data_IF_920938506017
#
_entry.id   IF_920938506017
#
_cell.length_a   1.000
_cell.length_b   1.000
_cell.length_c   1.000
_cell.angle_alpha   90.00
_cell.angle_beta   90.00
_cell.angle_gamma   90.00
#
_symmetry.space_group_name_H-M   'P 1'
#
loop_
_entity.id
_entity.type
_entity.pdbx_description
1 polymer ?
#
# COMPACT_ATOMS: atom_id res chain seq x y z
N UNK A 1 14.33 -90.94 51.21
CA UNK A 1 15.17 -89.21 50.97
C UNK A 1 14.94 -89.02 49.27
N UNK A 2 13.69 -88.31 49.25
CA UNK A 2 14.02 -87.89 48.31
C UNK A 2 13.75 -85.99 47.69
N UNK A 3 14.85 -84.94 47.03
CA UNK A 3 14.82 -84.18 47.42
C UNK A 3 14.17 -83.87 45.94
N UNK A 4 12.76 -83.06 46.36
CA UNK A 4 12.29 -82.19 44.98
C UNK A 4 12.97 -80.98 44.87
N UNK A 5 13.47 -80.51 43.10
CA UNK A 5 13.55 -79.64 43.06
C UNK A 5 12.62 -78.65 42.47
N UNK A 6 12.29 -77.39 42.89
CA UNK A 6 11.15 -76.52 42.25
C UNK A 6 11.89 -75.63 41.50
N UNK A 7 11.35 -75.52 40.16
CA UNK A 7 11.64 -74.72 39.29
C UNK A 7 10.97 -73.07 39.40
N UNK A 8 11.51 -72.42 39.35
CA UNK A 8 11.01 -71.44 39.21
C UNK A 8 10.86 -70.88 38.04
N UNK A 9 9.66 -70.56 36.54
CA UNK A 9 9.88 -69.67 36.06
C UNK A 9 9.72 -68.00 36.03
N UNK A 10 10.79 -67.20 35.96
CA UNK A 10 10.48 -66.08 35.62
C UNK A 10 9.44 -65.59 34.38
N UNK A 11 8.69 -64.81 34.48
CA UNK A 11 8.07 -64.72 33.36
C UNK A 11 8.52 -63.30 33.19
N UNK A 12 9.17 -62.35 31.76
CA UNK A 12 9.42 -61.31 32.20
C UNK A 12 8.41 -60.35 30.75
N UNK A 13 8.09 -59.25 31.68
CA UNK A 13 6.76 -58.59 31.08
C UNK A 13 8.06 -57.72 29.89
N UNK A 14 7.59 -58.00 28.08
CA UNK A 14 8.81 -56.90 27.74
C UNK A 14 7.43 -55.28 27.37
N UNK A 15 7.77 -54.48 28.45
CA UNK A 15 6.76 -53.29 27.72
C UNK A 15 7.18 -52.59 26.62
N UNK A 16 6.44 -52.72 25.58
CA UNK A 16 6.94 -52.20 24.03
C UNK A 16 6.37 -50.70 24.68
N UNK A 17 6.95 -49.58 24.57
CA UNK A 17 6.82 -48.47 24.45
C UNK A 17 6.99 -47.58 23.12
N UNK A 18 5.45 -47.13 22.55
CA UNK A 18 5.29 -46.69 21.61
C UNK A 18 5.64 -45.73 21.14
N UNK A 19 6.87 -44.79 21.07
CA UNK A 19 7.02 -43.24 20.55
C UNK A 19 5.98 -42.77 19.44
N UNK A 20 4.62 -42.31 19.57
CA UNK A 20 3.86 -42.10 18.74
C UNK A 20 4.50 -40.67 18.11
N UNK A 21 6.00 -40.49 17.91
CA UNK A 21 5.98 -38.97 17.08
C UNK A 21 5.13 -38.48 16.55
N UNK A 22 4.38 -37.56 17.13
CA UNK A 22 3.54 -36.12 16.44
C UNK A 22 4.48 -35.30 15.87
N UNK A 23 4.26 -35.58 14.51
CA UNK A 23 4.73 -34.69 13.60
C UNK A 23 4.17 -33.19 13.98
N UNK A 24 4.99 -32.87 15.06
CA UNK A 24 5.03 -30.57 15.24
C UNK A 24 4.94 -30.03 13.98
N UNK A 25 3.40 -30.29 12.72
CA UNK A 25 3.54 -29.13 11.71
C UNK A 25 4.01 -27.87 12.50
N UNK A 26 5.21 -27.44 11.90
CA UNK A 26 5.81 -26.21 11.88
C UNK A 26 4.57 -24.96 11.67
N UNK A 27 4.45 -23.93 12.25
CA UNK A 27 3.40 -22.94 11.94
C UNK A 27 3.66 -22.59 10.19
N UNK A 28 2.80 -22.98 9.41
CA UNK A 28 3.12 -22.09 8.38
C UNK A 28 3.64 -20.64 8.63
N UNK A 29 4.99 -20.62 7.93
CA UNK A 29 5.33 -19.09 7.96
C UNK A 29 4.50 -18.29 7.02
N UNK A 30 4.13 -17.14 8.02
CA UNK A 30 3.41 -16.30 7.05
C UNK A 30 3.99 -15.62 5.58
N UNK A 31 3.60 -16.24 3.87
CA UNK A 31 3.81 -15.83 3.07
C UNK A 31 3.36 -14.44 2.62
N UNK A 32 4.83 -13.62 1.96
CA UNK A 32 4.67 -12.37 1.48
C UNK A 32 4.48 -12.51 -0.03
N UNK A 33 3.51 -11.68 -0.35
CA UNK A 33 2.77 -11.28 -1.93
C UNK A 33 2.71 -10.26 -2.02
N UNK A 34 3.33 -9.80 -3.47
CA UNK A 34 3.14 -8.45 -4.34
C UNK A 34 2.24 -8.46 -4.90
N UNK A 35 1.73 -7.41 -5.59
CA UNK A 35 0.76 -7.48 -6.58
C UNK A 35 1.24 -5.90 -7.35
N UNK A 36 1.69 -6.09 -8.31
CA UNK A 36 2.15 -5.15 -9.41
C UNK A 36 0.99 -4.62 -11.01
N UNK A 37 0.48 -3.28 -10.53
CA UNK A 37 -0.51 -2.85 -12.02
C UNK A 37 0.25 -2.38 -12.74
N UNK A 38 0.06 -3.39 -14.51
CA UNK A 38 0.56 -2.69 -15.25
C UNK A 38 -0.21 -2.21 -16.13
N UNK A 39 -0.44 -0.67 -16.06
CA UNK A 39 -1.50 -0.13 -16.88
C UNK A 39 -1.53 -0.85 -18.68
N UNK A 40 -0.31 -0.26 -19.30
CA UNK A 40 -0.16 -0.58 -21.17
C UNK A 40 -0.43 -1.88 -21.07
N UNK A 41 -0.13 -2.92 -20.11
CA UNK A 41 -0.56 -4.66 -20.67
C UNK A 41 -1.35 -5.05 -20.03
N UNK A 42 -2.50 -3.83 -19.27
CA UNK A 42 -4.20 -4.19 -18.95
C UNK A 42 -3.86 -5.38 -17.62
N UNK A 43 -2.69 -5.82 -17.07
CA UNK A 43 -2.58 -7.07 -16.30
C UNK A 43 -1.97 -6.37 -15.00
N UNK A 44 -2.40 -7.40 -13.48
CA UNK A 44 -1.14 -7.15 -12.68
C UNK A 44 -0.17 -8.68 -12.34
N UNK A 45 0.79 -8.37 -12.03
CA UNK A 45 1.40 -9.92 -11.98
C UNK A 45 1.76 -9.79 -10.56
N UNK A 46 1.30 -11.30 -10.17
CA UNK A 46 1.40 -11.56 -8.29
C UNK A 46 2.88 -11.89 -8.53
N UNK A 47 3.35 -11.84 -7.27
CA UNK A 47 5.09 -12.17 -7.65
C UNK A 47 4.67 -12.20 -5.42
N UNK A 48 5.67 -13.61 -5.11
CA UNK A 48 6.21 -13.91 -3.68
C UNK A 48 7.72 -13.40 -3.57
N UNK A 49 7.53 -12.72 -2.16
CA UNK A 49 9.01 -12.35 -1.47
C UNK A 49 9.28 -13.22 -1.11
N UNK A 50 10.47 -13.50 -0.98
CA UNK A 50 11.16 -14.49 -0.06
C UNK A 50 11.87 -13.51 0.89
N UNK A 51 11.56 -13.23 2.05
CA UNK A 51 12.17 -12.56 3.29
C UNK A 51 13.11 -12.44 3.68
N UNK A 52 13.83 -13.92 3.51
CA UNK A 52 15.21 -13.99 3.63
C UNK A 52 16.45 -13.17 2.55
N UNK A 53 16.24 -13.44 1.71
CA UNK A 53 16.93 -12.99 0.57
C UNK A 53 16.22 -11.29 0.09
N UNK A 54 14.96 -11.28 0.03
CA UNK A 54 14.35 -10.08 -0.12
C UNK A 54 14.23 -10.37 -2.34
N UNK A 55 14.57 -11.58 -2.34
CA UNK A 55 14.08 -12.59 -3.80
C UNK A 55 13.03 -12.35 -4.21
N UNK A 56 12.29 -11.82 -5.56
CA UNK A 56 11.04 -12.15 -5.81
C UNK A 56 10.45 -13.12 -7.22
N UNK A 57 9.92 -13.85 -6.73
CA UNK A 57 9.42 -15.11 -7.96
C UNK A 57 8.16 -15.07 -8.69
N UNK A 58 7.63 -14.33 -9.36
CA UNK A 58 6.13 -14.56 -10.62
C UNK A 58 5.54 -15.75 -9.94
N UNK A 59 4.18 -15.71 -9.61
CA UNK A 59 3.58 -16.44 -9.04
C UNK A 59 2.51 -16.52 -10.41
N UNK A 60 2.23 -15.78 -11.19
CA UNK A 60 1.52 -15.50 -12.07
C UNK A 60 0.73 -14.48 -12.65
N UNK A 61 0.37 -14.06 -14.14
CA UNK A 61 -0.08 -12.75 -14.77
C UNK A 61 -1.59 -12.87 -14.61
N UNK A 62 -2.12 -11.74 -13.97
CA UNK A 62 -3.49 -11.81 -14.13
C UNK A 62 -4.57 -10.57 -15.41
N UNK A 63 -4.47 -10.78 -16.10
CA UNK A 63 -5.42 -9.41 -17.09
C UNK A 63 -7.04 -8.80 -16.12
N UNK A 64 -7.10 -7.68 -16.30
CA UNK A 64 -7.88 -6.97 -15.63
C UNK A 64 -8.95 -7.07 -16.50
N UNK A 65 -10.12 -7.54 -15.97
CA UNK A 65 -11.08 -8.15 -17.28
C UNK A 65 -12.12 -6.90 -17.64
N UNK A 66 -12.86 -6.32 -18.37
CA UNK A 66 -14.10 -5.48 -19.13
C UNK A 66 -13.15 -4.07 -19.32
N UNK A 67 -11.66 -4.00 -19.59
CA UNK A 67 -11.18 -2.52 -19.85
C UNK A 67 -11.11 -3.24 -21.34
N UNK A 68 -11.69 -1.92 -22.05
CA UNK A 68 -11.59 -1.88 -23.37
C UNK A 68 -10.01 -0.76 -24.01
N UNK A 69 -9.80 0.07 -23.16
CA UNK A 69 -8.61 0.88 -23.56
C UNK A 69 -8.06 1.45 -21.94
N UNK A 70 -7.07 1.15 -21.76
CA UNK A 70 -6.59 1.29 -20.47
C UNK A 70 -6.15 3.22 -19.98
N UNK A 71 -5.98 3.27 -19.18
CA UNK A 71 -5.77 4.35 -18.86
C UNK A 71 -4.20 4.73 -18.37
N UNK A 72 -4.20 6.54 -17.42
CA UNK A 72 -2.72 6.32 -16.93
C UNK A 72 -2.59 5.61 -15.91
N UNK A 73 -3.11 4.92 -15.29
CA UNK A 73 -2.85 4.49 -13.93
C UNK A 73 -3.80 3.17 -13.64
N UNK A 74 -3.68 2.31 -12.97
CA UNK A 74 -4.25 0.90 -12.23
C UNK A 74 -4.25 1.42 -10.61
N UNK A 75 -4.50 2.06 -9.94
CA UNK A 75 -4.65 2.26 -8.54
C UNK A 75 -5.42 1.13 -7.90
N UNK A 76 -4.96 0.12 -7.06
CA UNK A 76 -5.21 -0.90 -6.51
C UNK A 76 -5.61 -0.68 -4.95
N UNK A 77 -6.17 -1.34 -4.42
CA UNK A 77 -6.09 -1.28 -2.69
C UNK A 77 -6.42 -2.90 -2.48
N UNK A 78 -6.14 -3.23 -1.17
CA UNK A 78 -6.36 -4.30 -0.80
C UNK A 78 -7.65 -4.16 0.44
N UNK A 79 -8.53 -5.21 0.26
CA UNK A 79 -9.45 -5.33 1.74
C UNK A 79 -8.59 -5.71 3.48
N UNK A 80 -9.05 -5.04 4.26
CA UNK A 80 -8.65 -5.09 5.31
C UNK A 80 -8.56 -6.41 6.23
N UNK A 81 -9.45 -7.49 5.70
CA UNK A 81 -9.48 -8.78 5.91
C UNK A 81 -8.29 -9.77 5.10
N UNK A 82 -7.94 -9.14 3.79
CA UNK A 82 -7.03 -9.26 2.51
C UNK A 82 -7.43 -10.42 2.39
N UNK A 83 -8.56 -10.74 1.64
CA UNK A 83 -9.39 -11.37 0.95
C UNK A 83 -9.76 -10.75 -0.41
N UNK A 84 -9.74 -10.15 -0.66
CA UNK A 84 -9.99 -9.05 -1.43
C UNK A 84 -8.67 -7.85 -2.24
N UNK A 85 -8.65 -7.83 -3.71
CA UNK A 85 -7.58 -7.19 -4.46
C UNK A 85 -8.87 -6.02 -5.04
N UNK A 86 -8.98 -4.80 -4.96
CA UNK A 86 -9.61 -4.08 -5.65
C UNK A 86 -8.84 -3.06 -6.63
N UNK A 87 -8.78 -2.95 -8.07
CA UNK A 87 -8.71 -2.28 -9.15
C UNK A 87 -8.89 -1.17 -9.78
N UNK A 88 -8.81 -0.04 -9.58
CA UNK A 88 -9.65 0.70 -10.26
C UNK A 88 -8.94 1.11 -11.53
N UNK A 89 -9.71 0.91 -12.56
CA UNK A 89 -9.85 1.35 -14.01
C UNK A 89 -9.70 3.07 -14.26
N UNK A 90 -8.71 3.64 -15.07
CA UNK A 90 -8.85 5.01 -15.16
C UNK A 90 -8.72 5.26 -17.13
N UNK A 91 -9.25 3.89 -17.60
CA UNK A 91 -9.35 3.74 -19.03
C UNK A 91 -10.97 4.07 -19.07
N UNK A 92 -11.24 2.81 -19.96
CA UNK A 92 -12.54 2.97 -20.70
C UNK A 92 -12.92 1.31 -20.91
N UNK A 93 -13.96 1.06 -19.99
CA UNK A 93 -14.95 1.94 -19.01
C UNK A 93 -14.50 1.89 -17.68
N UNK A 94 -15.14 2.92 -16.59
CA UNK A 94 -15.00 3.16 -15.49
C UNK A 94 -14.92 2.41 -14.68
N UNK A 95 -14.43 1.49 -14.53
CA UNK A 95 -14.95 0.14 -13.27
C UNK A 95 -14.00 0.15 -12.20
N UNK A 96 -14.24 -0.72 -11.20
CA UNK A 96 -13.21 -1.18 -10.23
C UNK A 96 -13.62 -2.80 -9.98
N UNK A 97 -12.39 -3.93 -10.78
CA UNK A 97 -12.59 -4.79 -10.67
C UNK A 97 -12.08 -5.47 -9.34
N UNK A 98 -13.03 -6.49 -8.75
CA UNK A 98 -13.05 -6.98 -7.81
C UNK A 98 -12.12 -8.30 -8.12
N UNK A 99 -11.24 -8.39 -7.01
CA UNK A 99 -10.48 -10.61 -7.18
C UNK A 99 -10.10 -11.16 -5.12
N UNK A 100 -10.95 -12.09 -5.65
CA UNK A 100 -10.17 -13.00 -4.40
C UNK A 100 -9.17 -13.62 -4.39
N UNK A 101 -8.45 -12.91 -3.41
CA UNK A 101 -6.75 -13.34 -3.19
C UNK A 101 -7.17 -15.21 -2.23
N UNK A 102 -6.48 -15.81 -2.94
CA UNK A 102 -6.13 -17.14 -2.39
C UNK A 102 -5.33 -17.29 -1.39
N UNK A 103 -5.66 -17.29 -0.46
CA UNK A 103 -4.93 -17.57 1.03
C UNK A 103 -3.75 -18.02 1.35
N UNK A 104 -3.68 -18.86 0.55
CA UNK A 104 -2.33 -20.29 0.41
C UNK A 104 -1.56 -19.31 -0.89
N UNK A 105 -1.86 -19.10 -1.94
CA UNK A 105 -0.80 -18.80 -3.01
C UNK A 105 -0.82 -17.67 -3.65
N UNK A 106 -1.80 -16.55 -2.94
CA UNK A 106 -1.78 -15.09 -3.21
C UNK A 106 -2.25 -15.21 -4.38
N UNK A 107 -2.53 -15.65 -5.26
CA UNK A 107 -3.81 -15.75 -6.71
C UNK A 107 -4.54 -15.53 -6.85
N UNK A 108 -4.83 -14.59 -7.81
CA UNK A 108 -6.09 -13.71 -7.89
C UNK A 108 -7.35 -14.30 -8.59
N UNK A 109 -8.37 -14.38 -8.53
CA UNK A 109 -9.84 -14.51 -9.21
C UNK A 109 -10.67 -13.66 -8.71
N UNK A 110 -10.82 -13.11 -10.20
CA UNK A 110 -12.07 -12.17 -10.79
C UNK A 110 -13.21 -12.54 -9.92
N UNK A 111 -14.02 -11.73 -9.48
CA UNK A 111 -15.09 -11.90 -8.81
C UNK A 111 -16.50 -11.16 -9.13
N UNK A 112 -15.95 -9.81 -9.86
CA UNK A 112 -16.98 -9.56 -10.19
C UNK A 112 -16.14 -7.73 -10.75
N UNK A 113 -17.02 -6.82 -11.14
CA UNK A 113 -16.50 -5.84 -11.53
C UNK A 113 -17.78 -4.74 -11.39
N UNK A 114 -17.52 -3.21 -10.69
CA UNK A 114 -18.53 -2.60 -10.54
C UNK A 114 -18.15 -1.21 -11.32
N UNK A 115 -19.07 -0.08 -11.26
CA UNK A 115 -19.34 1.23 -11.42
C UNK A 115 -18.44 2.14 -11.37
N UNK A 116 -17.58 3.17 -11.47
CA UNK A 116 -17.31 3.96 -11.07
C UNK A 116 -17.59 4.97 -11.27
N UNK A 117 -17.63 6.32 -10.45
CA UNK A 117 -18.42 7.70 -11.15
C UNK A 117 -17.29 8.29 -12.08
N UNK A 118 -16.58 7.97 -12.21
CA UNK A 118 -14.88 8.72 -12.70
C UNK A 118 -13.62 7.74 -13.13
N UNK A 119 -12.49 8.71 -13.25
CA UNK A 119 -11.00 7.84 -13.49
C UNK A 119 -10.67 8.26 -12.38
N UNK A 120 -10.91 7.54 -11.27
CA UNK A 120 -10.13 7.44 -10.13
C UNK A 120 -8.53 7.69 -10.37
N UNK A 121 -7.79 8.54 -9.73
CA UNK A 121 -6.54 8.63 -9.29
C UNK A 121 -5.91 7.44 -8.71
N UNK A 122 -6.56 7.64 -7.01
CA UNK A 122 -6.51 6.33 -5.96
C UNK A 122 -7.54 6.11 -5.48
N UNK A 123 -7.62 4.89 -5.18
CA UNK A 123 -8.83 4.27 -4.39
C UNK A 123 -8.13 3.48 -3.19
N UNK A 124 -9.34 3.60 -1.66
CA UNK A 124 -8.68 2.58 -0.68
C UNK A 124 -9.85 1.97 -0.36
N UNK A 125 -9.74 0.91 0.76
CA UNK A 125 -10.93 0.99 1.35
C UNK A 125 -11.34 0.81 2.71
N UNK A 126 -12.17 1.39 3.23
CA UNK A 126 -12.40 1.48 4.74
C UNK A 126 -12.09 0.58 5.72
N UNK A 127 -11.53 0.73 6.82
CA UNK A 127 -11.44 -0.26 7.89
C UNK A 127 -12.40 -1.38 8.05
N UNK A 128 -13.48 -1.24 8.07
CA UNK A 128 -14.26 -1.81 7.97
C UNK A 128 -14.49 -3.34 6.91
N UNK A 129 -13.67 -2.82 5.38
CA UNK A 129 -14.27 -3.64 4.07
C UNK A 129 -14.87 -3.29 3.47
N UNK A 130 -16.18 -2.21 3.84
CA UNK A 130 -17.95 -2.11 3.72
C UNK A 130 -17.47 -0.71 2.26
N UNK A 131 -16.56 -0.12 2.58
CA UNK A 131 -16.76 1.05 1.40
C UNK A 131 -15.62 1.39 0.79
N UNK A 132 -15.35 1.50 -0.81
CA UNK A 132 -14.28 1.90 -1.75
C UNK A 132 -14.25 3.46 -1.40
N UNK A 133 -13.00 4.28 -1.09
CA UNK A 133 -13.47 5.55 -1.39
C UNK A 133 -12.10 6.14 -2.50
N UNK A 134 -12.99 6.90 -2.94
CA UNK A 134 -12.58 7.07 -4.48
C UNK A 134 -11.51 8.59 -4.41
N UNK A 135 -10.47 8.98 -5.30
CA UNK A 135 -10.20 10.47 -5.52
C UNK A 135 -10.12 10.72 -7.14
N UNK A 136 -10.63 11.46 -7.89
CA UNK A 136 -10.40 11.74 -9.12
C UNK A 136 -10.07 12.77 -9.23
N UNK A 137 -8.68 12.71 -9.95
CA UNK A 137 -8.61 13.59 -10.68
C UNK A 137 -8.46 14.50 -11.66
N UNK A 138 -9.31 13.92 -12.77
CA UNK A 138 -10.11 15.11 -13.81
C UNK A 138 -11.38 15.03 -13.46
N UNK A 139 -12.19 14.62 -13.04
CA UNK A 139 -13.15 14.51 -12.65
C UNK A 139 -13.59 15.74 -11.32
N UNK A 140 -12.14 15.76 -10.74
CA UNK A 140 -12.55 16.96 -9.56
C UNK A 140 -13.20 16.82 -8.50
N UNK A 141 -13.46 15.50 -8.15
CA UNK A 141 -14.03 15.19 -7.29
C UNK A 141 -14.01 13.91 -6.00
N UNK A 142 -14.48 13.26 -4.95
CA UNK A 142 -14.38 12.63 -3.85
C UNK A 142 -15.71 11.61 -4.30
N UNK A 143 -15.22 10.13 -4.16
CA UNK A 143 -16.66 9.10 -4.45
C UNK A 143 -16.18 8.22 -2.94
N UNK A 144 -17.85 7.65 -2.87
CA UNK A 144 -17.64 6.74 -1.74
C UNK A 144 -18.90 5.62 -2.49
N UNK A 145 -18.35 4.29 -2.81
CA UNK A 145 -19.05 3.17 -3.21
C UNK A 145 -19.32 2.12 -1.87
N UNK A 146 -20.04 1.37 -1.89
CA UNK A 146 -20.83 0.48 -0.97
C UNK A 146 -20.30 -1.12 -1.90
N UNK A 147 -19.59 -1.64 -0.42
CA UNK A 147 -18.83 -3.17 -1.18
C UNK A 147 -19.66 -3.95 -0.94
N UNK A 148 -20.44 -4.85 -1.58
CA UNK A 148 -21.38 -5.44 -1.25
C UNK A 148 -20.19 -7.35 -1.40
N UNK A 149 -21.17 -8.66 -1.20
CA UNK A 149 -20.77 -9.71 -1.54
C UNK A 149 -20.65 -10.23 -3.20
N UNK A 150 -20.03 -11.34 -3.56
CA UNK A 150 -18.71 -11.54 -2.92
C UNK A 150 -17.51 -10.49 -2.89
N UNK A 151 -17.98 -9.12 -2.34
CA UNK A 151 -16.31 -8.46 -3.01
C UNK A 151 -16.90 -7.55 -4.06
N UNK A 152 -18.51 -7.29 -4.35
CA UNK A 152 -18.26 -6.29 -5.76
C UNK A 152 -18.66 -5.20 -5.31
N UNK A 153 -17.90 -4.08 -5.87
CA UNK A 153 -18.02 -2.83 -5.82
C UNK A 153 -19.61 -2.42 -6.14
N UNK A 154 -20.45 -1.63 -5.63
CA UNK A 154 -21.74 -0.88 -5.73
C UNK A 154 -21.57 0.13 -6.61
N UNK A 155 -22.94 0.63 -7.29
CA UNK A 155 -22.51 2.08 -7.60
C UNK A 155 -22.59 3.02 -6.75
N UNK A 156 -21.81 4.28 -6.63
CA UNK A 156 -21.37 4.93 -5.77
C UNK A 156 -22.26 6.13 -5.60
N UNK A 157 -22.79 5.65 -3.83
CA UNK A 157 -23.43 6.10 -2.88
C UNK A 157 -23.39 7.65 -2.49
N UNK A 158 -22.16 8.17 -3.16
CA UNK A 158 -22.15 9.67 -2.32
C UNK A 158 -20.68 10.11 -3.55
N UNK A 159 -21.02 11.21 -4.06
CA UNK A 159 -20.30 11.99 -5.13
C UNK A 159 -19.74 13.10 -4.65
N UNK A 160 -19.45 13.76 -4.52
CA UNK A 160 -18.63 14.83 -3.30
C UNK A 160 -17.93 15.74 -4.50
N UNK A 161 -18.69 16.78 -5.81
CA UNK A 161 -17.99 17.92 -6.42
C UNK A 161 -16.81 18.77 -5.89
N UNK A 162 -16.13 19.63 -6.84
CA UNK A 162 -15.31 20.59 -5.83
C UNK A 162 -14.25 20.16 -5.41
N UNK A 163 -13.73 19.18 -5.44
CA UNK A 163 -11.91 19.13 -4.86
C UNK A 163 -11.44 19.00 -6.43
N UNK A 164 -10.21 20.04 -6.49
CA UNK A 164 -9.69 19.86 -7.95
C UNK A 164 -8.94 19.07 -7.68
N UNK A 165 -8.77 18.03 -8.76
CA UNK A 165 -7.46 17.63 -8.85
C UNK A 165 -6.97 16.60 -7.79
N UNK A 166 -8.15 16.02 -7.07
CA UNK A 166 -8.01 15.05 -5.79
C UNK A 166 -7.18 13.97 -6.47
N UNK A 167 -6.38 13.82 -5.34
CA UNK A 167 -5.33 12.63 -5.92
C UNK A 167 -4.80 11.38 -4.99
N UNK A 168 -5.59 11.39 -3.94
CA UNK A 168 -5.12 10.52 -2.57
C UNK A 168 -6.19 10.52 -1.86
N UNK A 169 -6.63 9.60 -1.52
CA UNK A 169 -7.69 9.85 -0.65
C UNK A 169 -7.71 8.38 0.57
N UNK A 170 -7.27 8.32 2.10
CA UNK A 170 -7.37 7.53 2.76
C UNK A 170 -8.00 7.74 4.30
N UNK A 171 -8.73 6.66 4.95
CA UNK A 171 -9.28 6.65 6.37
C UNK A 171 -8.29 6.45 7.22
N UNK A 172 -8.11 7.12 8.43
CA UNK A 172 -7.51 6.86 9.86
C UNK A 172 -7.46 5.83 10.08
N UNK A 173 -6.76 5.14 11.17
CA UNK A 173 -6.27 4.42 11.75
C UNK A 173 -7.70 3.63 12.84
N UNK A 174 -8.58 5.30 13.26
CA UNK A 174 -9.99 4.97 13.82
C UNK A 174 -11.32 4.86 12.95
N UNK A 175 -11.17 4.78 11.48
CA UNK A 175 -11.89 4.97 10.60
C UNK A 175 -12.75 5.91 10.90
N UNK A 176 -12.42 7.42 11.48
CA UNK A 176 -13.51 8.19 11.95
C UNK A 176 -13.11 9.30 10.70
N UNK A 177 -12.12 9.60 10.12
CA UNK A 177 -12.16 10.89 9.51
C UNK A 177 -10.99 10.28 8.26
N UNK A 178 -11.60 10.93 6.84
CA UNK A 178 -10.38 10.98 5.66
C UNK A 178 -10.18 12.20 5.18
N UNK A 179 -8.86 11.91 5.15
CA UNK A 179 -7.78 12.87 3.96
C UNK A 179 -7.80 12.81 2.79
N UNK A 180 -7.98 13.83 2.10
CA UNK A 180 -8.08 14.26 0.87
C UNK A 180 -7.42 14.86 0.18
N UNK A 181 -6.05 15.02 -0.40
CA UNK A 181 -5.26 16.40 -1.01
C UNK A 181 -6.03 16.32 -2.42
N UNK A 182 -5.97 17.68 -3.07
CA UNK A 182 -6.05 18.05 -3.94
C UNK A 182 -5.09 19.35 -4.79
N UNK A 183 -4.08 18.48 -5.56
CA UNK A 183 -3.44 19.04 -6.21
C UNK A 183 -3.77 20.42 -6.80
N UNK A 184 -4.90 20.67 -7.58
CA UNK A 184 -5.22 21.92 -8.39
C UNK A 184 -5.60 23.18 -7.56
N UNK A 185 -5.58 22.94 -6.33
CA UNK A 185 -5.81 24.19 -5.23
C UNK A 185 -4.75 23.93 -3.70
N UNK A 186 -4.00 23.59 -3.70
CA UNK A 186 -2.82 23.44 -2.95
C UNK A 186 -3.58 23.60 -1.13
N UNK A 187 -4.36 22.05 -1.26
CA UNK A 187 -5.01 21.81 0.26
C UNK A 187 -5.43 20.12 0.32
N UNK A 188 -5.00 19.72 1.93
CA UNK A 188 -5.62 18.21 1.98
C UNK A 188 -7.01 18.67 2.31
N UNK A 189 -7.97 18.48 2.07
CA UNK A 189 -9.59 18.57 2.81
C UNK A 189 -9.60 17.21 4.05
N UNK A 190 -10.43 17.82 4.65
CA UNK A 190 -10.68 16.63 6.10
C UNK A 190 -11.98 16.69 5.93
N UNK A 191 -12.25 15.07 6.08
CA UNK A 191 -13.77 15.19 6.22
C UNK A 191 -13.69 14.14 8.03
N UNK A 192 -15.18 13.95 8.33
CA UNK A 192 -15.50 13.06 9.44
C UNK A 192 -15.81 11.63 8.41
N UNK A 193 -15.94 10.62 8.79
CA UNK A 193 -16.53 9.37 7.99
C UNK A 193 -17.41 8.51 9.33
N UNK A 194 -18.34 8.80 8.82
CA UNK A 194 -19.24 7.87 9.56
C UNK A 194 -18.99 6.39 9.04
N UNK A 195 -18.92 5.45 9.73
CA UNK A 195 -18.22 4.30 9.38
C UNK A 195 -19.46 3.05 9.06
N UNK A 196 -20.29 3.52 9.61
CA UNK A 196 -22.09 2.60 9.14
C UNK A 196 -22.64 3.16 8.56
N UNK A 197 -22.58 4.45 7.99
CA UNK A 197 -23.38 4.41 6.92
C UNK A 197 -22.41 4.64 5.51
N UNK A 198 -20.77 5.27 5.44
CA UNK A 198 -20.10 5.22 4.80
C UNK A 198 -20.18 7.15 4.05
N UNK A 199 -20.62 7.61 4.75
CA UNK A 199 -20.73 9.23 4.45
C UNK A 199 -19.78 10.05 4.74
N UNK A 200 -19.20 10.63 4.38
CA UNK A 200 -18.08 11.86 4.31
C UNK A 200 -18.67 13.20 4.69
N UNK A 201 -18.42 13.74 5.56
CA UNK A 201 -18.85 15.32 5.43
C UNK A 201 -17.83 16.10 6.37
N UNK A 202 -17.61 17.17 5.20
CA UNK A 202 -16.40 17.69 5.53
C UNK A 202 -16.03 18.53 7.53
N UNK A 203 -14.84 18.97 7.71
CA UNK A 203 -14.98 19.37 8.99
C UNK A 203 -15.19 20.69 9.14
N UNK A 204 -14.84 21.45 10.71
CA UNK A 204 -14.39 22.85 10.40
C UNK A 204 -12.98 23.28 11.10
N UNK A 205 -12.19 23.38 10.66
CA UNK A 205 -12.03 24.19 9.12
C UNK A 205 -12.13 22.76 8.42
N UNK A 206 -12.74 22.36 6.71
CA UNK A 206 -12.52 21.44 5.76
C UNK A 206 -11.46 21.12 5.04
N UNK A 207 -10.37 22.14 5.09
CA UNK A 207 -9.05 21.73 5.08
C UNK A 207 -7.85 22.70 5.01
N UNK A 208 -6.68 21.90 5.24
CA UNK A 208 -5.20 22.57 5.13
C UNK A 208 -4.58 23.32 3.89
N UNK A 209 -3.93 24.41 3.76
CA UNK A 209 -3.62 24.93 3.10
C UNK A 209 -2.00 24.46 2.85
N UNK A 210 -1.09 24.23 1.68
CA UNK A 210 -0.01 23.96 1.70
C UNK A 210 0.57 25.31 0.76
N UNK A 211 1.98 25.23 0.87
CA UNK A 211 2.57 26.21 0.05
C UNK A 211 1.73 26.32 -1.70
N UNK A 212 1.52 27.49 -2.35
CA UNK A 212 1.52 27.73 -3.35
C UNK A 212 2.00 27.30 -4.49
N UNK A 213 1.27 26.38 -4.94
CA UNK A 213 1.96 25.57 -6.62
C UNK A 213 2.63 24.33 -5.84
N UNK A 214 2.68 23.71 -4.46
CA UNK A 214 2.89 22.40 -3.89
C UNK A 214 2.42 21.82 -4.69
N UNK A 215 0.75 21.38 -4.95
CA UNK A 215 0.51 20.11 -5.66
C UNK A 215 0.47 19.38 -4.96
N UNK A 216 -0.34 19.36 -3.37
CA UNK A 216 -0.41 18.14 -2.37
C UNK A 216 -0.88 16.89 -3.57
N UNK A 217 0.17 15.48 -3.35
CA UNK A 217 -0.72 14.72 -4.21
C UNK A 217 -0.70 13.15 -3.19
N UNK A 218 0.15 12.29 -2.52
CA UNK A 218 -0.44 11.73 -2.09
C UNK A 218 0.29 11.39 -0.49
N UNK A 219 -0.25 11.18 0.20
CA UNK A 219 -0.09 10.95 1.80
C UNK A 219 0.18 9.92 2.39
N UNK A 220 0.89 9.69 3.65
CA UNK A 220 0.54 8.25 4.85
C UNK A 220 0.22 9.12 6.15
N UNK A 221 -0.24 8.52 7.05
CA UNK A 221 -0.82 8.14 8.38
C UNK A 221 0.82 7.89 8.88
N UNK A 222 1.88 8.56 9.59
CA UNK A 222 2.69 7.24 10.53
C UNK A 222 2.26 6.86 11.42
N UNK A 223 2.57 5.37 11.46
CA UNK A 223 1.91 4.41 12.66
C UNK A 223 1.47 4.65 14.26
N UNK A 224 2.16 5.78 14.88
CA UNK A 224 1.91 6.28 15.83
C UNK A 224 1.07 6.92 15.81
N UNK A 225 -0.07 7.15 14.58
CA UNK A 225 -1.29 8.21 14.38
C UNK A 225 -1.06 9.50 15.06
N UNK A 226 0.11 10.08 15.02
CA UNK A 226 0.21 11.76 15.25
C UNK A 226 0.61 12.29 14.04
N UNK A 227 1.60 11.67 13.23
CA UNK A 227 1.66 12.75 12.34
C UNK A 227 0.93 12.07 10.97
N UNK A 228 1.01 13.16 9.83
CA UNK A 228 1.02 12.86 8.76
C UNK A 228 1.80 13.38 7.64
N UNK A 229 2.59 12.79 6.76
CA UNK A 229 3.23 13.23 5.65
C UNK A 229 2.60 13.38 4.35
N UNK A 230 2.94 14.53 3.60
CA UNK A 230 2.30 14.80 2.28
C UNK A 230 2.96 15.33 1.42
N UNK A 231 3.29 14.88 0.09
CA UNK A 231 3.89 15.23 -1.02
C UNK A 231 3.61 15.73 -2.20
N UNK A 232 4.17 17.23 -1.94
CA UNK A 232 3.73 17.74 -3.27
C UNK A 232 4.78 17.61 -4.65
N UNK A 233 3.68 17.13 -5.48
CA UNK A 233 3.96 16.76 -7.11
C UNK A 233 4.46 18.04 -7.51
N UNK A 234 4.29 19.19 -7.11
CA UNK A 234 5.09 20.02 -8.26
C UNK A 234 6.19 21.04 -7.54
N UNK A 235 6.67 21.25 -6.31
CA UNK A 235 7.51 21.20 -5.78
C UNK A 235 8.39 20.47 -5.46
N UNK A 236 8.12 19.24 -5.30
CA UNK A 236 8.81 18.30 -4.43
C UNK A 236 9.29 18.01 -3.17
N UNK A 237 8.46 18.34 -3.01
CA UNK A 237 8.55 18.42 -1.38
C UNK A 237 7.44 17.91 -0.13
N UNK A 238 8.36 17.35 1.08
CA UNK A 238 7.27 16.33 1.95
C UNK A 238 7.16 17.62 3.18
N UNK A 239 5.68 17.65 2.95
CA UNK A 239 4.75 18.58 4.06
C UNK A 239 4.39 17.71 5.33
N UNK A 240 5.27 17.60 6.48
CA UNK A 240 4.69 16.99 7.98
C UNK A 240 3.67 17.64 8.68
N UNK A 241 2.81 17.26 9.17
CA UNK A 241 1.45 17.78 10.06
C UNK A 241 1.87 16.91 11.15
N UNK A 242 1.09 17.57 12.12
CA UNK A 242 0.71 17.09 13.54
C UNK A 242 -0.29 17.29 13.02
N UNK A 243 -1.40 15.43 13.76
CA UNK A 243 -2.53 14.95 13.08
C UNK A 243 -3.31 14.76 14.92
N UNK A 244 -4.30 15.71 15.01
CA UNK A 244 -5.24 15.15 15.81
C UNK A 244 -6.55 14.22 15.64
N UNK A 245 -6.31 13.31 16.16
CA UNK A 245 -6.96 12.16 15.91
C UNK A 245 -8.63 12.07 16.33
N UNK A 246 -8.69 13.42 17.39
CA UNK A 246 -9.89 13.15 18.21
C UNK A 246 -10.94 14.34 17.42
N UNK A 247 -10.32 15.58 16.15
CA UNK A 247 -11.02 16.17 15.45
C UNK A 247 -10.80 15.64 14.12
N UNK A 248 -9.65 15.14 13.58
CA UNK A 248 -9.14 15.07 12.27
C UNK A 248 -8.64 15.87 12.07
N UNK A 249 -7.89 17.05 12.66
CA UNK A 249 -7.34 18.26 12.01
C UNK A 249 -6.08 18.14 12.06
N UNK A 250 -5.35 18.54 10.66
CA UNK A 250 -3.66 19.14 10.72
C UNK A 250 -3.32 20.39 11.03
N UNK A 251 -2.28 20.25 11.61
CA UNK A 251 -1.49 21.52 11.92
C UNK A 251 -0.11 21.45 11.35
N UNK A 252 -0.08 22.15 10.48
CA UNK A 252 1.69 22.03 9.11
C UNK A 252 2.97 22.44 10.78
N UNK A 253 3.80 21.51 10.77
CA UNK A 253 4.98 21.58 11.52
C UNK A 253 6.08 21.72 10.88
N UNK A 254 6.50 21.08 9.50
CA UNK A 254 8.18 21.41 8.82
C UNK A 254 7.63 21.37 7.08
N UNK A 255 8.43 21.31 6.30
CA UNK A 255 8.58 20.93 4.93
C UNK A 255 10.03 20.78 4.64
N UNK A 256 9.77 20.03 3.93
CA UNK A 256 11.51 19.20 3.51
C UNK A 256 11.30 18.82 2.27
N UNK A 257 12.70 19.13 1.45
CA UNK A 257 12.32 19.01 -0.09
C UNK A 257 12.93 17.78 -0.13
N UNK A 258 12.50 16.46 -1.09
CA UNK A 258 12.79 15.40 -1.42
C UNK A 258 13.22 15.06 -2.89
N UNK A 259 14.10 16.63 -3.11
CA UNK A 259 14.56 16.98 -4.63
C UNK A 259 16.24 16.61 -4.20
N UNK A 260 16.86 15.64 -5.13
CA UNK A 260 18.35 15.80 -5.04
C UNK A 260 19.02 16.93 -5.08
N UNK A 261 20.06 17.60 -4.10
CA UNK A 261 20.92 18.56 -4.49
C UNK A 261 21.02 19.35 -5.56
N UNK A 262 20.90 18.35 -6.45
CA UNK A 262 21.86 19.00 -7.94
C UNK A 262 20.43 19.11 -9.13
N UNK A 263 19.02 18.72 -8.34
CA UNK A 263 17.92 18.55 -9.10
C UNK A 263 17.49 19.65 -10.46
N UNK A 264 17.65 19.00 -11.15
CA UNK A 264 17.53 19.98 -12.83
C UNK A 264 15.98 20.00 -13.09
N UNK A 265 15.55 20.97 -13.61
CA UNK A 265 14.00 20.34 -14.69
C UNK A 265 12.66 21.27 -13.01
N UNK A 266 11.56 20.55 -13.60
CA UNK A 266 10.43 20.56 -12.96
C UNK A 266 10.11 19.06 -12.19
N UNK A 267 9.47 19.29 -11.12
CA UNK A 267 9.47 18.12 -9.90
C UNK A 267 8.15 17.84 -10.32
N UNK A 268 8.21 16.33 -10.32
CA UNK A 268 6.78 15.69 -10.67
C UNK A 268 7.58 14.54 -9.33
N UNK A 269 7.10 14.46 -8.44
CA UNK A 269 7.11 14.11 -7.30
C UNK A 269 5.64 12.92 -7.12
N UNK A 270 6.08 11.70 -6.57
CA UNK A 270 4.69 10.99 -6.52
C UNK A 270 4.25 10.10 -5.88
N UNK A 271 4.95 9.49 -5.01
CA UNK A 271 4.67 8.25 -4.03
C UNK A 271 5.37 8.52 -2.52
N UNK A 272 4.62 8.29 -1.53
CA UNK A 272 5.49 8.35 -0.03
C UNK A 272 5.13 7.21 1.01
N UNK A 273 5.86 6.45 1.81
CA UNK A 273 5.66 5.21 2.27
C UNK A 273 6.49 5.88 3.81
N UNK A 274 5.91 5.39 4.62
CA UNK A 274 7.01 4.99 5.73
C UNK A 274 6.90 3.35 6.62
N UNK A 275 8.02 3.47 6.71
CA UNK A 275 8.43 1.92 7.43
C UNK A 275 7.49 1.68 9.01
N UNK A 276 7.01 0.15 8.73
CA UNK A 276 5.94 -0.38 9.50
C UNK A 276 5.88 -0.04 11.11
N UNK A 277 7.84 0.51 11.41
CA UNK A 277 8.37 0.85 12.88
C UNK A 277 8.13 2.71 12.84
N UNK A 278 8.15 3.18 11.90
CA UNK A 278 8.02 4.49 11.62
C UNK A 278 9.00 5.69 11.92
N UNK A 279 10.22 4.62 11.78
CA UNK A 279 11.26 4.96 12.32
C UNK A 279 12.14 5.80 10.60
N UNK A 280 11.54 5.28 9.40
CA UNK A 280 12.24 6.08 8.40
C UNK A 280 10.87 6.45 7.37
N UNK A 281 10.92 7.80 6.23
CA UNK A 281 10.12 7.66 5.33
C UNK A 281 11.03 7.79 4.20
N UNK A 282 10.34 7.57 3.14
CA UNK A 282 10.92 7.37 1.42
C UNK A 282 9.49 8.27 0.71
N UNK A 283 10.04 8.50 -0.28
CA UNK A 283 9.59 9.11 -1.53
C UNK A 283 10.00 9.44 -2.67
N UNK A 284 9.17 9.10 -3.74
CA UNK A 284 9.69 8.91 -5.21
C UNK A 284 9.60 10.28 -5.87
N UNK A 285 10.47 10.24 -6.85
CA UNK A 285 10.78 11.89 -7.92
C UNK A 285 10.82 10.87 -9.10
N UNK A 286 9.76 10.98 -10.39
CA UNK A 286 9.85 10.87 -11.38
C UNK A 286 10.58 11.57 -12.37
N UNK A 287 11.37 12.95 -12.04
CA UNK A 287 11.25 13.47 -13.39
C UNK A 287 13.34 13.54 -12.74
N UNK A 288 13.85 13.36 -11.47
CA UNK A 288 15.28 13.02 -11.18
C UNK A 288 15.33 10.98 -11.36
N UNK A 289 14.18 10.47 -11.12
CA UNK A 289 14.27 8.78 -11.02
C UNK A 289 14.63 8.25 -10.05
N UNK A 290 14.59 9.10 -8.98
CA UNK A 290 15.02 8.67 -7.68
C UNK A 290 14.29 8.46 -6.30
N UNK A 291 14.27 7.56 -5.48
CA UNK A 291 13.88 7.80 -3.80
C UNK A 291 14.70 8.05 -3.00
N UNK A 292 13.64 9.25 -2.42
CA UNK A 292 14.59 10.11 -1.22
C UNK A 292 14.70 9.70 -0.12
N UNK A 293 15.26 9.42 0.82
CA UNK A 293 14.71 8.64 2.44
C UNK A 293 15.10 9.76 3.51
N UNK A 294 14.12 9.74 4.47
CA UNK A 294 14.04 10.31 5.42
C UNK A 294 14.52 10.05 6.75
N UNK A 295 14.74 10.20 7.58
CA UNK A 295 14.69 9.99 9.06
C UNK A 295 13.64 10.54 9.79
N UNK A 296 12.63 9.70 10.48
CA UNK A 296 11.61 10.25 11.79
C UNK A 296 12.36 10.66 13.09
N UNK A 297 12.33 11.70 12.87
CA UNK A 297 12.30 11.85 15.14
C UNK A 297 11.65 11.47 15.72
N UNK A 298 11.44 10.68 16.55
CA UNK A 298 10.51 9.66 17.49
C UNK A 298 9.78 10.95 18.67
N UNK A 299 10.58 11.89 18.56
CA UNK A 299 10.14 12.80 19.83
C UNK A 299 9.44 14.27 19.19
N UNK A 300 10.26 14.18 18.37
CA UNK A 300 9.69 15.48 17.48
C UNK A 300 8.79 15.64 16.30
N UNK A 301 8.70 14.56 15.91
CA UNK A 301 8.18 14.00 14.91
C UNK A 301 8.70 14.56 12.95
N UNK A 302 10.00 15.15 13.40
CA UNK A 302 10.51 16.03 11.90
C UNK A 302 11.10 15.26 11.01
N UNK A 303 11.16 15.50 10.22
CA UNK A 303 11.91 14.72 9.03
C UNK A 303 13.52 15.45 9.16
N UNK A 304 14.55 14.44 8.92
CA UNK A 304 16.13 14.54 8.36
C UNK A 304 16.55 13.79 7.05
N UNK A 305 16.64 14.34 6.10
CA UNK A 305 17.29 14.14 4.93
C UNK A 305 18.71 13.09 4.89
N UNK A 306 18.11 11.65 4.67
CA UNK A 306 19.10 10.89 4.30
C UNK A 306 20.03 10.88 2.75
N UNK A 307 19.59 11.51 1.97
CA UNK A 307 19.95 11.61 0.53
C UNK A 307 18.52 10.78 0.02
N UNK A 308 18.97 10.26 -1.72
CA UNK A 308 18.62 10.09 -2.88
C UNK A 308 19.54 8.93 -3.11
N UNK A 309 18.94 7.64 -3.82
CA UNK A 309 19.39 6.57 -4.38
C UNK A 309 18.56 6.89 -5.75
N UNK A 310 19.24 6.59 -7.14
CA UNK A 310 18.75 6.35 -7.94
C UNK A 310 18.11 4.82 -8.17
N UNK A 311 17.09 5.02 -9.02
CA UNK A 311 15.95 3.96 -9.15
C UNK A 311 15.50 3.72 -10.66
N UNK A 312 14.36 3.27 -10.88
CA UNK A 312 13.53 2.90 -12.02
C UNK A 312 13.25 4.42 -12.71
N UNK A 313 13.14 4.44 -13.91
CA UNK A 313 12.53 5.31 -14.91
C UNK A 313 11.19 5.39 -14.87
N UNK A 314 11.49 7.07 -13.96
CA UNK A 314 9.87 7.33 -13.84
C UNK A 314 8.96 6.26 -12.76
N UNK A 315 9.33 6.78 -11.71
CA UNK A 315 8.92 5.81 -10.48
C UNK A 315 8.02 6.54 -9.90
N UNK A 316 6.58 5.79 -10.18
CA UNK A 316 5.52 6.22 -9.77
C UNK A 316 4.76 6.02 -8.37
N UNK A 317 4.84 4.59 -8.34
CA UNK A 317 4.56 3.66 -7.27
C UNK A 317 5.35 3.19 -6.99
N UNK A 318 5.68 2.88 -5.02
CA UNK A 318 6.54 1.79 -4.65
C UNK A 318 6.16 1.58 -3.20
N UNK A 319 6.35 0.20 -2.65
CA UNK A 319 5.74 0.16 -1.50
C UNK A 319 6.61 -0.24 -0.56
N UNK A 320 6.83 -0.76 0.85
CA UNK A 320 7.53 -1.15 2.09
C UNK A 320 7.11 -2.34 2.31
N UNK A 321 7.87 -3.57 2.52
CA UNK A 321 6.93 -4.77 2.35
C UNK A 321 6.65 -4.44 4.58
N UNK A 322 5.66 -5.46 4.65
CA UNK A 322 5.45 -5.47 6.22
C UNK A 322 6.03 -5.84 7.49
N UNK A 323 7.90 -6.41 7.19
CA UNK A 323 8.81 -6.50 8.06
C UNK A 323 9.59 -4.92 8.25
N UNK A 324 9.39 -3.80 7.17
CA UNK A 324 9.89 -2.75 6.69
C UNK A 324 11.18 -3.05 6.37
N UNK A 325 11.23 -4.81 6.07
CA UNK A 325 12.93 -4.71 5.53
C UNK A 325 13.24 -4.53 4.02
N UNK A 326 12.42 -4.67 3.39
CA UNK A 326 12.57 -4.41 1.78
C UNK A 326 11.72 -3.35 1.35
N UNK A 327 11.80 -2.41 0.31
CA UNK A 327 11.48 -1.81 -0.59
C UNK A 327 11.60 -2.04 -1.86
N UNK A 328 10.30 -1.82 -2.44
CA UNK A 328 9.91 -2.27 -4.18
C UNK A 328 9.39 -0.90 -4.68
N UNK A 329 10.01 -0.55 -6.02
CA UNK A 329 9.69 0.31 -6.56
C UNK A 329 9.36 -0.09 -8.23
N UNK A 330 8.32 0.63 -8.59
CA UNK A 330 8.23 0.12 -9.85
C UNK A 330 8.60 1.41 -10.98
N UNK A 331 8.79 1.30 -12.30
CA UNK A 331 9.29 2.73 -13.03
C UNK A 331 8.36 2.23 -14.30
N UNK A 332 7.22 3.63 -14.64
CA UNK A 332 6.68 3.75 -16.03
C UNK A 332 7.00 3.51 -17.10
N UNK A 333 8.66 3.94 -16.91
CA UNK A 333 8.95 4.11 -18.38
C UNK A 333 9.97 2.91 -18.43
N UNK A 334 10.61 2.17 -17.45
CA UNK A 334 11.91 1.51 -17.60
C UNK A 334 11.20 0.07 -17.56
N UNK A 335 9.57 -0.10 -17.52
CA UNK A 335 9.38 -1.38 -17.25
C UNK A 335 9.46 -2.30 -16.39
N UNK A 336 10.12 -1.90 -15.19
CA UNK A 336 10.77 -3.07 -14.65
C UNK A 336 10.30 -2.40 -12.90
N UNK A 337 10.70 -3.37 -12.08
CA UNK A 337 10.97 -3.48 -10.05
C UNK A 337 12.22 -3.16 -10.33
N UNK A 338 12.36 -2.66 -9.23
CA UNK A 338 14.08 -2.81 -8.49
C UNK A 338 13.46 -3.00 -7.08
N UNK A 339 14.20 -3.97 -6.23
CA UNK A 339 14.34 -4.52 -5.09
C UNK A 339 15.31 -3.90 -4.03
N UNK A 340 15.29 -3.11 -3.06
CA UNK A 340 16.30 -2.55 -1.88
C UNK A 340 15.98 -2.93 -0.91
N UNK A 341 16.87 -3.41 -0.18
CA UNK A 341 16.97 -3.93 1.34
C UNK A 341 17.35 -2.47 2.12
N UNK A 342 16.54 -2.18 3.33
CA UNK A 342 16.48 -1.16 4.18
C UNK A 342 17.61 -1.57 5.33
N UNK A 343 18.30 -0.76 5.59
CA UNK A 343 19.14 -0.96 6.70
C UNK A 343 18.18 -0.09 7.94
N UNK A 344 17.99 -1.23 8.94
CA UNK A 344 17.32 -0.38 10.01
C UNK A 344 17.75 0.10 10.61
N UNK A 345 18.68 0.81 10.99
CA UNK A 345 19.98 1.03 11.91
C UNK A 345 19.62 2.74 10.81
N UNK A 346 20.01 2.68 9.86
CA UNK A 346 20.41 3.86 9.19
C UNK A 346 19.42 4.49 8.29
N UNK A 347 18.39 3.65 7.94
CA UNK A 347 17.25 4.09 6.57
C UNK A 347 18.04 3.60 5.10
N UNK A 348 19.53 3.46 5.20
CA UNK A 348 19.67 3.75 4.26
C UNK A 348 19.59 2.31 2.99
N UNK A 349 19.29 2.57 1.53
CA UNK A 349 18.90 1.63 1.08
C UNK A 349 19.77 1.65 -0.09
N UNK A 350 19.87 -0.11 -0.01
CA UNK A 350 20.95 -1.03 -0.94
C UNK A 350 20.43 -1.64 -2.03
N UNK A 351 20.11 -1.01 -3.30
CA UNK A 351 19.79 -2.34 -4.06
C UNK A 351 20.10 -3.69 -4.36
N UNK A 352 19.37 -4.59 -4.30
CA UNK A 352 19.33 -5.51 -4.59
C UNK A 352 19.22 -6.19 -5.73
N UNK A 353 18.07 -6.40 -6.54
CA UNK A 353 17.85 -6.83 -7.73
C UNK A 353 16.72 -5.74 -8.82
N UNK A 354 17.10 -5.83 -10.00
CA UNK A 354 16.30 -5.69 -10.89
C UNK A 354 15.02 -6.56 -11.95
N UNK A 355 14.24 -6.59 -12.09
CA UNK A 355 13.14 -7.74 -12.42
C UNK A 355 12.08 -7.21 -13.48
N UNK A 356 11.90 -7.58 -14.72
CA UNK A 356 10.96 -6.96 -15.56
C UNK A 356 10.01 -7.37 -15.22
N UNK A 357 8.90 -6.19 -15.75
CA UNK A 357 7.24 -6.32 -15.73
C UNK A 357 6.65 -5.82 -17.15
N UNK A 358 5.28 -6.05 -16.54
CA UNK A 358 4.50 -5.50 -17.89
C UNK A 358 5.10 -4.17 -18.37
N UNK A 359 4.14 -3.70 -19.12
CA UNK A 359 4.39 -1.93 -19.72
C UNK A 359 3.44 -1.37 -18.52
N UNK A 360 4.37 -0.01 -18.19
CA UNK A 360 3.87 1.14 -17.70
C UNK A 360 3.59 0.12 -15.96
N UNK A 361 4.16 -0.16 -15.44
CA UNK A 361 4.10 -0.77 -13.96
C UNK A 361 4.02 0.56 -12.87
N UNK A 362 2.90 0.94 -12.43
CA UNK A 362 3.02 2.37 -11.56
C UNK A 362 2.09 2.34 -10.09
N UNK A 363 1.39 0.82 -9.81
CA UNK A 363 1.31 0.39 -8.82
C UNK A 363 0.98 -0.64 -7.81
N UNK A 364 1.60 -0.81 -6.26
CA UNK A 364 2.22 -1.90 -6.19
C UNK A 364 1.70 -1.74 -4.42
N UNK A 365 1.19 -3.25 -4.44
CA UNK A 365 0.68 -3.85 -3.05
C UNK A 365 1.38 -4.76 -2.33
N UNK A 366 1.78 -4.60 -1.43
CA UNK A 366 2.29 -5.61 -0.80
C UNK A 366 1.48 -6.08 0.65
N UNK A 367 1.59 -7.61 0.52
CA UNK A 367 0.86 -8.09 1.68
C UNK A 367 1.38 -9.56 2.17
N UNK A 368 1.04 -9.96 3.49
CA UNK A 368 1.09 -11.30 3.99
C UNK A 368 -0.44 -11.51 4.46
N UNK A 369 0.03 -12.94 3.76
CA UNK A 369 -1.14 -13.99 4.10
C UNK A 369 -0.82 -14.88 5.00
N UNK A 370 -1.27 -15.83 5.54
CA UNK A 370 -1.36 -16.77 6.41
C UNK A 370 -0.32 -17.72 6.18
#
# INVERSE_FOLDING_TARGET
>A
MHRTLRLVVRAGLAVLIVVSGALMASPARAATFVYVGNTDSNEIYVLQLDRPSGALTVVEKVPIPGVEKPGNSTPMAVSPDRRFLYVGTRGEPKIAAGFAIDQASGKLKHVASGPLADSLAYIAIDRTGRFLLGASYPGHKVTVNPIGPPGTVQPPQQVLPGYPNAHSILADTANRHVLVPTLGNDRVNQFTFDAATGMLTPTTPSAVEVKAKAGPRHFVFHPGGKLVYVIGELDGTVYVFDYDASTGRLTEKQSVSALPPDFQGKPSAADLHVTPDGQFLYASERTSSTLAGFRVDPAKGTLTPLGSVPTEKQPRGFAIDTSGRYLLAVGQLSHGLSSYAIDPATGKLTKLKEYPMGKNPNWIEIIDLP
#
